data_IF_130181241926
#
_entry.id   IF_130181241926
#
_cell.length_a   1.000
_cell.length_b   1.000
_cell.length_c   1.000
_cell.angle_alpha   90.00
_cell.angle_beta   90.00
_cell.angle_gamma   90.00
#
_symmetry.space_group_name_H-M   'P 1'
#
loop_
_entity.id
_entity.type
_entity.pdbx_description
1 polymer ?
#
# COMPACT_ATOMS: atom_id res chain seq x y z
N UNK A 1 5.88 -8.38 -30.80
CA UNK A 1 4.81 -7.60 -31.58
C UNK A 1 3.96 -7.77 -30.25
N UNK A 2 3.95 -6.69 -29.87
CA UNK A 2 2.70 -6.23 -28.50
C UNK A 2 1.25 -6.96 -29.04
N UNK A 3 0.31 -7.23 -28.60
CA UNK A 3 -0.78 -7.41 -29.34
C UNK A 3 -1.91 -6.03 -28.96
N UNK A 4 -2.42 -5.29 -29.69
CA UNK A 4 -2.85 -4.21 -29.80
C UNK A 4 -3.62 -3.86 -28.44
N UNK A 5 -4.19 -5.22 -27.57
CA UNK A 5 -4.87 -5.29 -26.65
C UNK A 5 -4.18 -4.63 -25.00
N UNK A 6 -2.41 -5.20 -25.18
CA UNK A 6 -1.74 -5.25 -24.17
C UNK A 6 -1.73 -3.94 -23.80
N UNK A 7 -1.38 -2.70 -25.08
CA UNK A 7 -1.17 -1.20 -24.69
C UNK A 7 -1.99 -1.04 -24.14
N UNK A 8 -3.17 -0.88 -24.66
CA UNK A 8 -4.63 -0.36 -23.96
C UNK A 8 -4.93 -0.83 -22.07
N UNK A 9 -4.42 -2.18 -22.22
CA UNK A 9 -4.37 -2.09 -20.58
C UNK A 9 -3.91 -1.54 -19.90
N UNK A 10 -2.57 -1.24 -20.33
CA UNK A 10 -1.36 -0.62 -19.55
C UNK A 10 -1.73 1.22 -19.11
N UNK A 11 -2.44 1.60 -20.31
CA UNK A 11 -3.35 3.23 -20.56
C UNK A 11 -3.96 3.32 -19.33
N UNK A 12 -5.28 2.34 -19.52
CA UNK A 12 -5.91 2.30 -18.78
C UNK A 12 -5.56 2.37 -17.38
N UNK A 13 -4.81 1.03 -16.86
CA UNK A 13 -3.80 0.93 -15.33
C UNK A 13 -3.35 2.31 -15.12
N UNK A 14 -2.58 3.06 -15.98
CA UNK A 14 -2.10 4.10 -15.74
C UNK A 14 -2.29 5.51 -15.35
N UNK A 15 -3.68 5.67 -16.23
CA UNK A 15 -4.68 6.47 -15.96
C UNK A 15 -5.35 6.20 -14.52
N UNK A 16 -5.86 5.33 -14.40
CA UNK A 16 -6.90 4.70 -13.00
C UNK A 16 -5.80 5.00 -12.07
N UNK A 17 -4.46 4.03 -11.93
CA UNK A 17 -3.32 4.49 -10.72
C UNK A 17 -3.06 5.77 -10.63
N UNK A 18 -3.39 6.79 -11.90
CA UNK A 18 -3.23 8.37 -11.66
C UNK A 18 -4.43 8.95 -10.62
N UNK A 19 -5.30 8.40 -11.09
CA UNK A 19 -6.67 9.32 -10.74
C UNK A 19 -6.49 8.37 -8.91
N UNK A 20 -6.45 7.36 -8.69
CA UNK A 20 -6.42 6.73 -7.25
C UNK A 20 -5.31 7.25 -6.55
N UNK A 21 -4.06 7.74 -6.93
CA UNK A 21 -3.22 8.32 -6.60
C UNK A 21 -3.21 9.57 -5.94
N UNK A 22 -3.93 10.65 -7.40
CA UNK A 22 -4.61 12.03 -6.93
C UNK A 22 -5.96 11.87 -5.83
N UNK A 23 -6.75 11.12 -5.85
CA UNK A 23 -7.69 11.01 -4.92
C UNK A 23 -6.79 10.68 -3.78
N UNK A 24 -5.94 9.88 -3.46
CA UNK A 24 -5.17 9.64 -1.65
C UNK A 24 -4.53 11.28 -1.23
N UNK A 25 -4.05 11.44 -2.20
CA UNK A 25 -3.17 12.59 -2.09
C UNK A 25 -4.49 13.84 -1.68
N UNK A 26 -5.42 13.99 -2.42
CA UNK A 26 -6.38 14.98 -2.13
C UNK A 26 -7.03 15.00 -0.45
N UNK A 27 -7.01 13.55 0.00
CA UNK A 27 -7.80 12.96 1.10
C UNK A 27 -9.03 13.10 0.57
N UNK A 28 -9.70 12.37 -0.79
CA UNK A 28 -10.67 12.11 -0.95
C UNK A 28 -11.58 11.02 -1.36
N UNK A 29 -12.12 10.59 -0.13
CA UNK A 29 -12.52 9.08 0.24
C UNK A 29 -13.64 8.51 -0.66
N UNK A 30 -14.61 9.66 -1.11
CA UNK A 30 -15.64 10.00 -1.69
C UNK A 30 -15.03 8.72 -3.10
N UNK A 31 -13.89 9.51 -4.05
CA UNK A 31 -14.15 9.20 -5.33
C UNK A 31 -12.73 7.61 -5.12
N UNK A 32 -12.19 7.53 -4.25
CA UNK A 32 -11.33 6.36 -3.71
C UNK A 32 -12.56 5.24 -3.92
N UNK A 33 -13.60 5.32 -3.36
CA UNK A 33 -14.88 4.34 -3.40
C UNK A 33 -15.16 4.11 -4.27
N UNK A 34 -15.23 5.16 -5.40
CA UNK A 34 -15.97 4.83 -6.68
C UNK A 34 -14.88 4.58 -7.47
N UNK A 35 -13.59 4.74 -7.75
CA UNK A 35 -12.48 4.07 -8.56
C UNK A 35 -12.39 2.52 -7.90
N UNK A 36 -12.49 2.55 -6.57
CA UNK A 36 -12.01 1.03 -6.28
C UNK A 36 -13.41 -0.15 -6.77
N UNK A 37 -14.56 0.31 -6.85
CA UNK A 37 -15.71 -0.47 -6.99
C UNK A 37 -16.25 -0.45 -8.62
N UNK A 38 -15.29 -0.26 -9.53
CA UNK A 38 -15.73 0.42 -10.79
C UNK A 38 -14.82 -1.38 -11.50
N UNK A 39 -16.03 -2.35 -11.94
CA UNK A 39 -15.68 -3.03 -12.78
C UNK A 39 -14.19 -3.55 -13.67
N UNK A 40 -13.96 -2.39 -13.79
CA UNK A 40 -12.36 -2.69 -14.88
C UNK A 40 -11.68 -2.36 -13.85
N UNK A 41 -11.16 -2.22 -12.78
CA UNK A 41 -10.27 -1.79 -11.84
C UNK A 41 -8.68 -3.03 -11.88
N UNK A 42 -7.69 -2.01 -12.39
CA UNK A 42 -6.79 -3.00 -13.05
C UNK A 42 -6.18 -3.83 -11.51
N UNK A 43 -5.55 -4.93 -11.50
CA UNK A 43 -4.62 -5.85 -10.60
C UNK A 43 -4.15 -4.81 -9.67
N UNK A 44 -4.34 -5.10 -8.55
CA UNK A 44 -4.08 -3.95 -7.16
C UNK A 44 -2.64 -3.22 -7.45
N UNK A 45 -2.40 -2.13 -6.80
CA UNK A 45 -1.10 -1.98 -6.14
C UNK A 45 -1.65 -1.77 -4.89
N UNK A 46 -2.28 -2.87 -4.30
CA UNK A 46 -2.97 -3.03 -3.02
C UNK A 46 -2.15 -1.83 -1.78
N UNK A 47 -1.19 -1.42 -1.50
CA UNK A 47 -0.55 -0.31 -0.40
C UNK A 47 -1.53 0.90 -1.06
N UNK A 48 -1.45 1.26 -2.30
CA UNK A 48 -1.99 2.31 -1.86
C UNK A 48 -3.81 2.56 -2.48
N UNK A 49 -4.02 0.82 -2.26
CA UNK A 49 -5.60 1.03 -2.32
C UNK A 49 -5.96 0.87 -0.78
N UNK A 50 -4.89 0.35 0.17
CA UNK A 50 -5.01 0.55 2.05
C UNK A 50 -5.18 1.80 2.28
N UNK A 51 -4.04 2.69 1.97
CA UNK A 51 -4.16 4.30 2.00
C UNK A 51 -5.25 4.63 1.68
N UNK A 52 -5.94 4.62 0.82
CA UNK A 52 -7.29 4.87 -0.04
C UNK A 52 -8.17 4.48 0.86
N UNK A 53 -8.26 3.46 0.96
CA UNK A 53 -9.66 2.67 1.72
C UNK A 53 -9.48 3.54 3.08
N UNK A 54 -8.48 3.45 3.74
CA UNK A 54 -8.12 4.26 5.71
C UNK A 54 -8.62 5.25 5.32
N UNK A 55 -8.55 6.53 4.31
CA UNK A 55 -9.20 7.76 4.38
C UNK A 55 -10.23 7.46 3.76
N UNK A 56 -10.98 6.70 3.18
CA UNK A 56 -12.25 7.36 2.98
C UNK A 56 -13.27 5.82 4.62
N UNK A 57 -12.71 5.27 5.13
CA UNK A 57 -12.97 4.60 6.24
C UNK A 57 -13.31 5.76 7.61
N UNK A 58 -12.20 6.68 7.34
CA UNK A 58 -11.39 7.87 8.20
C UNK A 58 -12.85 9.03 8.36
N UNK A 59 -13.38 9.33 6.85
CA UNK A 59 -13.96 10.27 6.42
C UNK A 59 -15.56 9.49 6.32
N UNK A 60 -15.52 8.08 7.11
CA UNK A 60 -17.25 7.45 6.75
C UNK A 60 -17.71 7.58 5.49
N UNK A 61 -17.31 7.52 4.22
CA UNK A 61 -17.70 7.19 3.19
C UNK A 61 -18.77 6.18 2.78
N UNK A 62 -19.51 6.59 2.39
CA UNK A 62 -20.97 5.64 2.09
C UNK A 62 -19.76 4.61 1.38
N UNK A 63 -20.09 3.01 1.64
CA UNK A 63 -19.60 1.83 0.78
C UNK A 63 -18.07 1.47 1.14
N UNK A 64 -17.37 2.54 2.12
CA UNK A 64 -16.43 2.21 2.43
C UNK A 64 -16.21 1.05 3.36
N UNK A 65 -16.82 0.88 4.27
CA UNK A 65 -16.78 -0.37 5.17
C UNK A 65 -16.93 -1.78 4.26
N UNK A 66 -17.76 -1.81 3.17
CA UNK A 66 -18.04 -3.29 2.34
C UNK A 66 -16.47 -3.24 1.95
N UNK A 67 -16.64 -1.82 1.12
CA UNK A 67 -15.06 -2.05 0.51
C UNK A 67 -14.28 -2.66 1.56
N UNK A 68 -13.61 -2.37 2.28
CA UNK A 68 -12.77 -2.67 3.46
C UNK A 68 -12.40 -4.13 3.81
N UNK A 69 -14.06 -4.46 4.11
CA UNK A 69 -13.98 -6.13 3.87
C UNK A 69 -13.96 -6.94 2.57
N UNK A 70 -14.34 -6.46 1.58
CA UNK A 70 -13.88 -6.90 0.45
C UNK A 70 -12.43 -7.09 0.37
N UNK A 71 -11.39 -5.99 0.36
CA UNK A 71 -10.06 -5.54 0.14
C UNK A 71 -9.48 -6.79 1.24
N UNK A 72 -9.88 -7.12 2.26
CA UNK A 72 -9.12 -7.43 3.31
C UNK A 72 -9.36 -9.37 3.60
N UNK A 73 -10.88 -9.68 2.48
CA UNK A 73 -11.21 -10.97 2.37
C UNK A 73 -10.08 -11.35 1.10
N UNK A 74 -10.18 -10.65 -0.24
CA UNK A 74 -9.01 -10.54 -1.03
C UNK A 74 -7.48 -10.92 -1.06
N UNK A 75 -7.17 -9.86 0.45
CA UNK A 75 -5.65 -10.05 0.90
C UNK A 75 -5.76 -11.48 1.52
N UNK A 76 -6.24 -12.28 2.63
CA UNK A 76 -6.11 -13.43 2.93
C UNK A 76 -6.15 -14.26 1.64
N UNK A 77 -7.12 -14.23 1.01
CA UNK A 77 -7.18 -15.13 -0.27
C UNK A 77 -6.26 -15.37 -1.07
N UNK A 78 -5.45 -14.36 -1.26
CA UNK A 78 -3.67 -14.11 -1.87
C UNK A 78 -2.66 -14.79 -1.03
N UNK A 79 -2.70 -14.82 0.31
CA UNK A 79 -1.85 -15.26 1.56
C UNK A 79 -0.27 -14.56 0.82
N UNK A 80 -0.14 -13.53 0.65
CA UNK A 80 1.42 -13.15 0.76
C UNK A 80 1.47 -12.66 1.49
N UNK A 81 3.00 -12.60 2.08
CA UNK A 81 4.23 -11.84 2.93
C UNK A 81 3.75 -10.39 2.92
N UNK A 82 2.89 -9.58 4.02
CA UNK A 82 2.52 -8.79 3.90
C UNK A 82 0.68 -8.26 4.25
N UNK A 83 -0.10 -9.61 3.82
CA UNK A 83 -1.60 -9.67 2.96
C UNK A 83 -2.43 -9.35 4.98
N UNK A 84 -1.94 -10.60 5.37
CA UNK A 84 -2.67 -10.25 6.84
C UNK A 84 -2.42 -8.92 7.72
N UNK A 85 -1.53 -8.74 7.61
CA UNK A 85 -1.29 -7.55 8.69
C UNK A 85 -1.62 -6.01 7.58
N UNK A 86 -1.55 -6.13 6.55
CA UNK A 86 -2.41 -5.16 5.73
C UNK A 86 -4.08 -4.96 5.84
N UNK A 87 -4.61 -6.28 5.85
CA UNK A 87 -5.73 -7.05 6.40
C UNK A 87 -6.67 -6.63 6.87
N UNK A 88 -5.57 -6.87 8.73
CA UNK A 88 -5.88 -6.80 9.97
C UNK A 88 -6.35 -5.03 10.17
N UNK A 89 -5.09 -4.29 9.65
CA UNK A 89 -5.41 -3.08 9.33
C UNK A 89 -6.46 -2.63 9.00
N UNK A 90 -7.15 -3.00 7.96
CA UNK A 90 -8.01 -2.54 7.25
C UNK A 90 -9.44 -2.97 8.35
N UNK A 91 -9.46 -4.38 9.00
CA UNK A 91 -10.20 -4.63 9.86
C UNK A 91 -10.17 -3.57 11.06
N UNK A 92 -9.47 -3.49 11.62
CA UNK A 92 -9.09 -2.57 12.57
C UNK A 92 -9.67 -1.30 12.43
N UNK A 93 -9.33 -0.85 11.28
CA UNK A 93 -9.66 1.00 10.49
C UNK A 93 -11.43 0.69 10.60
N UNK A 94 -11.88 -0.34 10.22
CA UNK A 94 -13.38 -0.57 9.94
C UNK A 94 -13.84 -0.97 11.51
N UNK A 95 -13.60 -1.16 12.15
CA UNK A 95 -13.89 -1.11 13.55
C UNK A 95 -14.48 -3.15 13.63
N UNK A 96 -13.98 -3.36 12.99
CA UNK A 96 -14.30 -5.12 12.78
C UNK A 96 -13.43 -5.94 13.27
N UNK A 97 -12.33 -5.57 13.77
CA UNK A 97 -10.77 -6.20 14.00
C UNK A 97 -10.26 -5.43 15.40
N UNK A 98 -9.06 -5.68 15.74
CA UNK A 98 -7.95 -5.21 16.45
C UNK A 98 -7.73 -4.29 15.89
N UNK A 99 -7.34 -2.92 16.70
CA UNK A 99 -6.64 -1.67 15.79
C UNK A 99 -5.48 -2.05 16.27
N UNK A 100 -4.65 -2.02 14.80
CA UNK A 100 -2.80 -2.09 14.76
C UNK A 100 -2.65 -0.77 15.69
N UNK A 101 -1.30 -1.12 16.52
CA UNK A 101 -1.09 0.25 17.37
C UNK A 101 0.21 0.73 16.34
N UNK A 102 0.04 0.99 15.44
CA UNK A 102 0.92 1.40 14.08
C UNK A 102 1.12 2.55 14.56
N UNK A 103 2.59 2.96 14.66
CA UNK A 103 3.07 4.37 15.07
C UNK A 103 3.87 5.06 13.52
N UNK A 104 4.06 6.03 13.28
CA UNK A 104 4.63 6.51 12.25
C UNK A 104 6.23 6.58 12.74
N UNK A 105 6.93 6.14 11.65
CA UNK A 105 8.28 5.96 11.61
C UNK A 105 9.09 6.81 10.35
N UNK A 106 9.67 8.27 10.97
CA UNK A 106 10.34 8.52 10.29
C UNK A 106 11.36 7.98 9.81
N UNK A 107 11.94 7.80 8.55
CA UNK A 107 13.07 7.59 7.75
C UNK A 107 13.37 8.08 6.68
N UNK A 108 14.64 8.47 6.68
CA UNK A 108 15.64 8.88 5.61
C UNK A 108 15.59 8.61 4.49
N UNK A 109 14.91 8.62 3.38
CA UNK A 109 14.32 7.78 2.24
C UNK A 109 15.57 8.10 1.62
N UNK A 110 16.42 8.91 1.48
CA UNK A 110 17.59 9.07 0.63
C UNK A 110 18.78 7.31 1.23
N UNK A 111 18.89 7.47 2.56
CA UNK A 111 19.78 6.57 3.27
C UNK A 111 19.17 5.03 2.76
N UNK A 112 17.20 5.24 3.30
CA UNK A 112 16.48 3.75 2.85
C UNK A 112 16.92 2.87 1.61
N UNK A 113 16.63 4.25 0.23
CA UNK A 113 16.86 3.93 -0.89
C UNK A 113 18.37 3.29 -1.31
N UNK A 114 19.39 3.78 -0.57
CA UNK A 114 20.99 3.63 -1.06
C UNK A 114 20.98 2.16 -0.56
N UNK A 115 20.48 2.02 0.71
CA UNK A 115 20.35 0.24 1.18
C UNK A 115 19.62 -0.53 0.04
N UNK A 116 18.78 -0.14 -0.18
CA UNK A 116 18.05 -1.35 -1.20
C UNK A 116 18.23 -0.96 -2.74
N UNK A 117 18.66 -0.46 -3.27
CA UNK A 117 19.08 0.21 -4.57
C UNK A 117 20.59 0.22 -4.99
N UNK A 118 21.77 -0.60 -3.86
CA UNK A 118 23.45 0.02 -3.90
C UNK A 118 23.89 -1.25 -4.34
N UNK A 119 25.02 -1.43 -4.65
CA UNK A 119 25.56 -2.64 -5.51
C UNK A 119 25.01 -3.66 -4.36
N UNK A 120 24.99 -5.02 -5.20
CA UNK A 120 24.46 -5.76 -5.07
C UNK A 120 24.55 -6.88 -4.34
N UNK A 121 26.61 -6.48 -4.03
CA UNK A 121 27.09 -7.05 -2.90
C UNK A 121 27.23 -6.39 -1.72
N UNK A 122 26.87 -5.17 -1.35
CA UNK A 122 26.59 -4.33 -0.09
C UNK A 122 25.02 -4.49 0.08
N UNK A 123 24.07 -4.25 -0.95
CA UNK A 123 22.77 -3.75 -0.52
C UNK A 123 22.32 -4.63 0.50
N UNK A 124 20.84 -4.01 1.40
CA UNK A 124 20.78 -4.61 2.09
C UNK A 124 20.97 -4.10 3.94
N UNK A 125 20.66 -3.87 4.51
CA UNK A 125 20.64 -3.79 5.83
C UNK A 125 19.87 -3.82 7.18
N UNK A 126 19.83 -3.02 7.96
CA UNK A 126 18.53 -2.73 8.76
C UNK A 126 17.92 -1.54 9.31
N UNK A 127 16.59 -1.78 9.45
CA UNK A 127 15.67 -0.42 9.67
C UNK A 127 15.19 -0.38 11.45
N UNK A 128 15.96 0.46 12.17
CA UNK A 128 15.54 0.37 13.30
C UNK A 128 14.21 0.95 13.58
N UNK A 129 13.30 -0.06 13.81
CA UNK A 129 11.68 0.33 14.10
C UNK A 129 11.16 1.22 14.97
N UNK A 130 12.59 1.44 16.13
CA UNK A 130 12.41 2.44 17.27
C UNK A 130 12.79 4.12 16.87
N UNK A 131 13.61 3.79 16.09
CA UNK A 131 14.03 5.12 15.76
C UNK A 131 14.12 5.76 14.31
N UNK A 132 13.74 5.03 13.27
CA UNK A 132 13.81 4.69 12.15
C UNK A 132 15.19 5.14 11.33
N UNK A 133 16.76 4.69 11.91
CA UNK A 133 17.57 5.32 11.55
C UNK A 133 17.71 3.82 10.60
N UNK A 134 18.98 4.18 9.43
CA UNK A 134 19.20 3.10 8.54
C UNK A 134 20.31 2.71 8.68
N UNK A 135 20.27 1.37 8.91
CA UNK A 135 22.04 0.63 9.07
C UNK A 135 22.32 -0.22 7.52
N UNK A 136 23.89 0.32 7.25
CA UNK A 136 23.88 -0.42 6.17
C UNK A 136 24.58 -2.04 6.46
N UNK A 137 24.27 -2.65 5.99
CA UNK A 137 24.53 -3.80 6.13
C UNK A 137 26.30 -3.95 6.70
N UNK A 138 27.36 -3.73 6.10
CA UNK A 138 28.61 -3.58 6.91
C UNK A 138 28.30 -3.00 8.56
N UNK A 139 27.31 -2.01 8.89
CA UNK A 139 27.39 -2.11 10.32
C UNK A 139 26.49 -2.90 11.12
N UNK A 140 25.36 -4.04 10.23
CA UNK A 140 24.83 -4.79 11.12
C UNK A 140 25.97 -5.97 11.27
N UNK A 141 26.57 -5.90 10.27
CA UNK A 141 27.24 -7.46 10.32
C UNK A 141 28.81 -7.53 10.99
N UNK A 142 28.94 -6.09 11.59
CA UNK A 142 29.83 -5.87 12.52
C UNK A 142 29.54 -5.96 13.90
N UNK A 143 28.28 -6.09 14.18
CA UNK A 143 27.63 -5.55 15.51
C UNK A 143 27.42 -6.87 16.43
#
# INVERSE_FOLDING_TARGET
MDAPGGVVRRLERREWTRQLRGAVYRGDGAAVVELLRAESAPLPLWQLIGDGVAIALAQQAPGAAQLAADCAAALRERDWIGDDELADQLDGLAGTGPVPLLRPLAVDLEQLSAILEGDPLTTGGALDLHTGEVWPRSAVEYA
#
